data_IF_901231617106
#
_entry.id   IF_901231617106
#
_cell.length_a   1.000
_cell.length_b   1.000
_cell.length_c   1.000
_cell.angle_alpha   90.00
_cell.angle_beta   90.00
_cell.angle_gamma   90.00
#
_symmetry.space_group_name_H-M   'P 1'
#
loop_
_entity.id
_entity.type
_entity.pdbx_description
1 polymer ?
#
# COMPACT_ATOMS: atom_id res chain seq x y z
N UNK A 1 17.44 17.28 15.07
CA UNK A 1 17.58 18.26 14.59
C UNK A 1 16.09 18.43 14.10
N UNK A 2 15.40 19.29 14.74
CA UNK A 2 13.68 20.05 13.85
C UNK A 2 13.89 20.74 12.89
N UNK A 3 13.29 20.45 11.88
CA UNK A 3 13.33 21.18 10.50
C UNK A 3 11.87 21.31 10.60
N UNK A 4 11.13 22.59 10.53
CA UNK A 4 9.90 22.90 10.02
C UNK A 4 9.70 23.15 8.53
N UNK A 5 8.76 23.88 7.76
CA UNK A 5 7.83 23.31 6.99
C UNK A 5 8.16 23.08 5.53
N UNK A 6 9.22 22.89 5.34
CA UNK A 6 9.94 23.08 3.94
C UNK A 6 10.53 21.29 3.95
N UNK A 7 9.74 19.79 3.95
CA UNK A 7 10.28 18.62 3.56
C UNK A 7 10.70 17.81 5.08
N UNK A 8 10.37 18.15 6.15
CA UNK A 8 10.37 17.24 7.29
C UNK A 8 10.01 16.18 7.64
N UNK A 9 11.00 15.29 8.22
CA UNK A 9 10.03 13.65 8.61
C UNK A 9 9.30 14.15 9.43
N UNK A 10 7.88 13.60 9.53
CA UNK A 10 6.95 13.22 10.37
C UNK A 10 7.45 12.31 11.44
N UNK A 11 7.75 12.44 13.28
CA UNK A 11 8.09 11.34 14.35
C UNK A 11 6.84 10.70 14.52
N UNK A 12 6.55 9.44 13.80
CA UNK A 12 5.64 8.75 14.46
C UNK A 12 5.85 8.37 15.89
N UNK A 13 4.96 8.00 17.03
CA UNK A 13 5.43 7.84 18.50
C UNK A 13 6.34 6.79 18.86
N UNK A 14 6.13 5.78 18.34
CA UNK A 14 7.14 4.44 17.90
C UNK A 14 8.26 5.03 17.00
N UNK A 15 8.99 6.17 16.75
CA UNK A 15 10.19 6.43 16.61
C UNK A 15 10.37 6.09 14.96
N UNK A 16 9.03 5.59 14.10
CA UNK A 16 9.06 5.36 12.86
C UNK A 16 8.93 6.87 11.97
N UNK A 17 10.00 7.11 11.03
CA UNK A 17 10.27 8.58 10.34
C UNK A 17 9.45 8.35 8.77
N UNK A 18 8.03 9.38 8.51
CA UNK A 18 7.81 9.26 7.75
C UNK A 18 8.14 10.15 6.61
N UNK A 19 8.61 10.32 5.25
CA UNK A 19 9.06 11.66 4.74
C UNK A 19 8.23 11.63 3.88
N UNK A 20 7.17 12.96 4.37
CA UNK A 20 6.35 13.92 3.41
C UNK A 20 6.82 14.48 1.84
N UNK A 21 6.69 14.24 0.80
CA UNK A 21 6.54 15.32 -0.62
C UNK A 21 5.60 16.15 -0.12
N UNK A 22 5.32 17.45 0.42
CA UNK A 22 4.26 18.25 0.69
C UNK A 22 3.85 18.67 -0.64
N UNK A 23 2.51 18.14 -1.02
CA UNK A 23 1.66 18.70 -2.15
C UNK A 23 1.88 19.96 -2.51
N UNK A 24 1.69 21.13 -2.98
CA UNK A 24 1.84 22.78 -3.30
C UNK A 24 0.83 22.94 -2.75
N UNK A 25 0.61 24.03 -1.86
CA UNK A 25 -0.72 24.26 -1.10
C UNK A 25 -2.22 24.18 -1.99
N UNK A 26 -2.94 23.66 -1.85
CA UNK A 26 -4.63 23.44 -2.03
C UNK A 26 -5.08 23.02 -1.17
N UNK A 27 -6.11 24.00 -0.01
CA UNK A 27 -7.12 23.77 0.61
C UNK A 27 -7.39 22.48 0.65
N UNK A 28 -7.45 22.20 1.89
CA UNK A 28 -7.97 20.82 2.42
C UNK A 28 -9.22 20.66 2.83
N UNK A 29 -10.20 20.51 1.88
CA UNK A 29 -11.94 20.28 1.77
C UNK A 29 -11.22 19.05 2.56
N UNK A 30 -11.87 18.68 3.32
CA UNK A 30 -12.14 17.19 3.63
C UNK A 30 -13.96 17.14 2.85
N UNK A 31 -13.27 16.03 1.79
CA UNK A 31 -14.17 15.69 1.24
C UNK A 31 -14.73 14.46 2.18
N UNK A 32 -15.94 14.44 2.43
CA UNK A 32 -16.42 13.09 3.33
C UNK A 32 -16.30 12.25 1.75
N UNK A 33 -15.09 11.09 2.78
CA UNK A 33 -14.98 10.07 1.64
C UNK A 33 -16.08 9.26 1.37
N UNK A 34 -16.26 8.87 0.45
CA UNK A 34 -17.27 7.67 0.04
C UNK A 34 -17.79 6.70 0.52
N UNK A 35 -18.81 6.37 1.49
CA UNK A 35 -19.24 5.52 2.08
C UNK A 35 -19.39 4.68 1.27
N UNK A 36 -18.35 2.83 1.42
CA UNK A 36 -18.54 1.82 0.95
C UNK A 36 -19.69 1.84 0.97
N UNK A 37 -20.17 1.77 -1.23
CA UNK A 37 -21.31 1.04 -1.60
C UNK A 37 -21.38 -0.29 -1.27
N UNK A 38 -22.44 -0.85 -0.45
CA UNK A 38 -23.02 -2.12 -0.27
C UNK A 38 -23.26 -3.10 -1.76
N UNK A 39 -22.52 -3.50 -2.22
CA UNK A 39 -22.96 -4.57 -3.10
C UNK A 39 -24.64 -5.28 -2.64
N UNK A 40 -25.03 -6.15 -3.81
CA UNK A 40 -26.35 -6.21 -3.67
C UNK A 40 -25.98 -7.97 -2.76
N UNK A 41 -24.93 -8.43 -2.16
CA UNK A 41 -24.91 -9.37 -1.52
C UNK A 41 -24.61 -8.83 -0.06
N UNK A 42 -24.75 -7.19 0.31
CA UNK A 42 -24.34 -6.85 1.40
C UNK A 42 -22.47 -6.62 1.84
N UNK A 43 -21.96 -6.94 0.85
CA UNK A 43 -20.73 -6.69 0.82
C UNK A 43 -20.02 -5.69 0.68
N UNK A 44 -19.11 -4.54 1.49
CA UNK A 44 -18.76 -3.71 0.56
C UNK A 44 -17.70 -4.08 -0.43
N UNK A 45 -17.90 -2.82 -1.15
CA UNK A 45 -16.66 -2.67 -2.21
C UNK A 45 -15.94 -1.19 -2.47
N UNK A 46 -14.38 -1.75 -3.13
CA UNK A 46 -14.02 -0.51 -3.48
C UNK A 46 -14.60 0.10 -4.56
N UNK A 47 -14.17 1.56 -4.23
CA UNK A 47 -14.78 2.00 -5.40
C UNK A 47 -13.99 1.98 -6.74
N UNK A 48 -14.85 2.34 -7.84
CA UNK A 48 -14.10 2.50 -9.54
C UNK A 48 -13.91 3.48 -10.27
N UNK A 49 -13.04 4.01 -10.74
CA UNK A 49 -11.95 4.03 -10.60
C UNK A 49 -11.04 4.16 -9.26
N UNK A 50 -10.41 3.05 -8.46
CA UNK A 50 -9.31 4.07 -7.66
C UNK A 50 -8.89 4.64 -7.74
N UNK A 51 -8.38 5.51 -6.77
CA UNK A 51 -7.64 6.86 -6.41
C UNK A 51 -6.39 6.45 -6.12
N UNK A 52 -6.63 5.48 -5.26
CA UNK A 52 -5.34 5.16 -4.37
C UNK A 52 -5.25 5.95 -3.06
N UNK A 53 -5.72 6.96 -2.44
CA UNK A 53 -5.86 7.20 -1.29
C UNK A 53 -5.90 6.13 0.05
N UNK A 54 -4.63 6.12 0.49
CA UNK A 54 -4.09 5.20 2.34
C UNK A 54 -4.52 5.98 3.31
N UNK A 55 -5.25 5.42 4.05
CA UNK A 55 -5.51 6.44 5.22
C UNK A 55 -5.46 5.41 6.47
N UNK A 56 -4.60 5.80 7.65
CA UNK A 56 -4.08 5.02 8.83
C UNK A 56 -4.93 5.41 9.90
N UNK A 57 -6.08 5.20 10.84
CA UNK A 57 -6.69 5.84 11.67
C UNK A 57 -6.84 5.25 13.12
N UNK A 58 -5.75 5.70 13.87
CA UNK A 58 -5.77 5.10 15.22
C UNK A 58 -5.18 3.45 15.40
N UNK A 59 -4.44 3.17 14.03
CA UNK A 59 -3.91 1.07 13.86
C UNK A 59 -3.23 1.78 14.97
N UNK A 60 -3.66 0.41 15.73
CA UNK A 60 -2.56 -0.44 16.67
C UNK A 60 -2.68 -2.22 16.02
N UNK A 61 -1.54 -2.61 16.70
CA UNK A 61 -1.23 -3.67 16.13
C UNK A 61 0.61 -4.65 16.75
N UNK A 62 0.25 -5.45 16.71
CA UNK A 62 1.09 -6.43 17.91
C UNK A 62 1.27 -7.79 17.25
N UNK A 63 2.05 -8.79 17.29
CA UNK A 63 2.12 -9.94 16.25
C UNK A 63 2.13 -10.64 17.85
N UNK A 64 2.22 -9.89 19.19
CA UNK A 64 1.79 -10.98 20.44
C UNK A 64 1.76 -10.01 21.06
N UNK A 65 0.71 -9.92 21.90
CA UNK A 65 0.05 -8.67 22.85
C UNK A 65 1.14 -8.43 23.81
N UNK A 66 1.34 -9.13 24.28
CA UNK A 66 3.28 -8.92 25.86
C UNK A 66 4.21 -7.67 25.05
N UNK A 67 4.11 -7.51 23.23
CA UNK A 67 5.05 -6.57 22.82
C UNK A 67 4.10 -5.91 21.35
N UNK A 68 3.59 -4.41 21.92
CA UNK A 68 3.06 -3.78 21.15
C UNK A 68 3.61 -2.99 19.96
N UNK A 69 3.53 -3.00 18.62
CA UNK A 69 4.59 -2.48 17.55
C UNK A 69 4.25 -1.40 17.24
N UNK A 70 3.21 -1.25 16.99
CA UNK A 70 2.61 0.06 17.02
C UNK A 70 1.31 0.56 17.66
N UNK A 71 1.54 1.47 18.44
CA UNK A 71 0.27 1.63 19.16
C UNK A 71 -0.57 2.68 18.77
N UNK A 72 -0.33 3.82 18.07
CA UNK A 72 -1.04 4.86 17.38
C UNK A 72 -0.57 5.49 16.37
N UNK A 73 -0.35 4.75 15.18
CA UNK A 73 -0.16 5.11 14.35
C UNK A 73 -1.38 6.13 13.36
N UNK A 74 -1.57 7.32 12.85
CA UNK A 74 -1.89 8.17 12.01
C UNK A 74 -1.37 8.51 10.96
N UNK A 75 -1.64 8.13 9.78
CA UNK A 75 -1.20 8.28 8.50
C UNK A 75 -1.96 8.49 7.11
N UNK A 76 -1.74 9.46 6.25
CA UNK A 76 -2.55 9.22 4.85
C UNK A 76 -1.64 9.61 3.64
N UNK A 77 -1.46 9.05 2.75
CA UNK A 77 -1.19 8.51 1.59
C UNK A 77 -2.02 9.41 0.51
N UNK A 78 -2.07 10.44 0.03
CA UNK A 78 -2.94 11.26 -0.89
C UNK A 78 -2.62 10.89 -2.68
N UNK A 79 -3.34 10.02 -3.29
CA UNK A 79 -3.31 9.71 -4.34
C UNK A 79 -2.55 10.72 -4.83
N UNK A 80 -1.83 9.24 -5.93
CA UNK A 80 -0.41 9.70 -6.60
C UNK A 80 0.90 10.10 -5.67
N UNK A 81 0.72 10.09 -4.60
CA UNK A 81 2.33 10.69 -3.57
C UNK A 81 2.82 9.21 -3.55
N UNK A 82 4.15 9.77 -3.46
CA UNK A 82 5.18 8.46 -3.18
C UNK A 82 5.64 8.63 -1.43
N UNK A 83 5.41 7.87 -0.75
CA UNK A 83 5.93 7.65 0.58
C UNK A 83 6.63 6.75 0.37
N UNK A 84 8.18 7.25 1.57
CA UNK A 84 9.19 6.59 1.97
C UNK A 84 9.00 6.17 3.51
N UNK A 85 8.75 5.11 4.11
CA UNK A 85 8.57 4.90 5.13
C UNK A 85 10.12 4.26 5.53
N UNK A 86 10.93 5.10 6.45
CA UNK A 86 11.82 4.63 7.11
C UNK A 86 12.27 4.48 8.96
N UNK A 87 12.95 4.23 9.30
CA UNK A 87 13.08 3.38 10.46
C UNK A 87 14.32 2.57 10.58
N UNK A 88 14.98 1.74 11.75
CA UNK A 88 15.39 1.32 12.12
C UNK A 88 14.83 -0.37 12.00
N UNK A 89 16.44 -1.27 12.02
CA UNK A 89 15.33 -2.56 12.11
C UNK A 89 14.70 -3.14 12.85
N UNK A 90 13.35 -3.65 12.73
CA UNK A 90 12.47 -3.90 13.81
C UNK A 90 11.53 -3.02 13.86
N UNK A 91 11.51 -1.69 13.58
CA UNK A 91 10.43 -0.78 13.57
C UNK A 91 9.08 -0.78 13.02
N UNK A 92 8.91 -2.05 12.15
CA UNK A 92 7.76 -2.19 11.75
C UNK A 92 7.32 -1.83 10.28
N UNK A 93 8.63 -1.59 9.40
CA UNK A 93 8.05 -0.85 8.16
C UNK A 93 7.17 -1.89 7.48
N UNK A 94 8.24 -2.87 7.32
CA UNK A 94 7.34 -3.99 6.73
C UNK A 94 6.14 -4.78 7.21
N UNK A 95 6.22 -4.55 8.50
CA UNK A 95 4.58 -5.40 8.77
C UNK A 95 3.46 -3.96 8.35
N UNK A 96 3.73 -2.45 8.22
CA UNK A 96 2.63 -1.41 8.03
C UNK A 96 2.19 -1.92 6.16
N UNK A 97 2.91 -2.55 5.07
CA UNK A 97 2.78 -2.90 3.92
C UNK A 97 1.94 -4.04 4.18
N UNK A 98 2.28 -5.35 5.34
CA UNK A 98 1.80 -6.64 5.14
C UNK A 98 0.07 -6.20 5.50
N UNK A 99 0.07 -4.97 6.68
CA UNK A 99 -1.29 -4.45 7.33
C UNK A 99 -2.22 -4.27 5.89
N UNK A 100 -1.67 -3.17 5.13
CA UNK A 100 -2.17 -2.19 4.07
C UNK A 100 -2.90 -3.85 3.21
N UNK A 101 -2.18 -5.08 2.65
CA UNK A 101 -2.60 -5.90 2.36
C UNK A 101 -3.09 -6.67 2.99
N UNK A 102 -3.53 -6.39 3.90
CA UNK A 102 -4.70 -7.53 4.78
C UNK A 102 -3.73 -8.79 5.31
N UNK A 103 -2.38 -8.90 5.12
CA UNK A 103 -1.77 -10.69 5.87
C UNK A 103 -2.23 -10.53 7.45
N UNK A 104 -1.99 -9.75 8.24
CA UNK A 104 -2.63 -9.84 9.64
C UNK A 104 -4.24 -8.55 9.54
N UNK A 105 -4.79 -8.92 10.87
CA UNK A 105 -5.77 -7.94 11.03
C UNK A 105 -5.26 -6.40 12.29
N UNK A 106 -5.85 -5.57 11.82
CA UNK A 106 -5.15 -4.72 13.11
C UNK A 106 -6.01 -5.12 14.22
N UNK A 107 -5.18 -4.57 15.70
CA UNK A 107 -5.55 -4.77 16.86
C UNK A 107 -6.79 -3.64 17.22
N UNK A 108 -6.82 -2.42 16.47
CA UNK A 108 -6.77 -1.51 16.78
C UNK A 108 -7.01 -0.16 15.41
N UNK A 109 -7.96 0.79 15.76
CA UNK A 109 -8.31 1.56 14.64
C UNK A 109 -8.80 1.19 13.32
N UNK A 110 -8.34 1.54 12.05
CA UNK A 110 -8.47 0.74 11.02
C UNK A 110 -7.61 1.58 9.85
N UNK A 111 -7.46 0.56 8.64
CA UNK A 111 -7.13 1.52 7.64
C UNK A 111 -7.51 1.62 6.34
N UNK A 112 -7.82 2.59 5.72
CA UNK A 112 -8.75 2.42 4.80
C UNK A 112 -8.28 2.84 3.50
N UNK A 113 -8.69 2.74 2.42
CA UNK A 113 -8.73 2.73 0.98
C UNK A 113 -9.59 3.21 0.28
N UNK A 114 -8.80 4.77 -0.42
CA UNK A 114 -10.41 5.42 -0.96
C UNK A 114 -11.31 5.58 0.18
N UNK A 115 -11.14 5.48 1.18
CA UNK A 115 -12.23 5.88 2.51
C UNK A 115 -13.34 4.70 2.81
N UNK A 116 -12.64 3.78 2.27
CA UNK A 116 -13.39 1.90 2.38
C UNK A 116 -12.86 1.68 3.33
N UNK A 117 -13.19 0.93 4.80
CA UNK A 117 -12.35 0.29 5.82
C UNK A 117 -12.02 -0.95 4.89
N UNK A 118 -10.95 -1.41 5.28
CA UNK A 118 -10.37 -2.88 4.66
C UNK A 118 -10.53 -4.24 4.97
N UNK A 119 -11.15 -4.14 6.16
CA UNK A 119 -11.84 -4.97 6.73
C UNK A 119 -13.49 -5.21 6.13
N UNK A 120 -13.91 -4.50 5.56
CA UNK A 120 -15.22 -4.57 5.12
C UNK A 120 -15.39 -4.98 3.59
N UNK A 121 -14.03 -4.81 3.20
CA UNK A 121 -13.92 -5.72 1.76
C UNK A 121 -13.79 -7.32 1.37
N UNK A 122 -14.07 -7.72 0.47
CA UNK A 122 -12.89 -9.43 0.57
C UNK A 122 -11.29 -9.15 -0.04
N UNK A 123 -10.74 -9.85 0.42
CA UNK A 123 -9.49 -9.91 0.77
C UNK A 123 -8.59 -10.05 -0.53
N UNK A 124 -9.58 -10.75 -1.67
CA UNK A 124 -9.26 -11.20 -2.75
C UNK A 124 -9.67 -9.53 -3.93
N UNK A 125 -9.89 -8.65 -3.16
CA UNK A 125 -10.46 -7.92 -3.94
C UNK A 125 -9.40 -6.51 -3.38
N UNK A 126 -9.51 -6.39 -2.48
CA UNK A 126 -8.06 -5.61 -1.75
C UNK A 126 -6.87 -5.58 -2.49
N UNK A 127 -6.21 -7.13 -2.42
CA UNK A 127 -5.16 -7.42 -3.04
C UNK A 127 -4.74 -7.42 -4.42
N UNK A 128 -6.50 -7.52 -5.45
CA UNK A 128 -6.25 -7.07 -6.65
C UNK A 128 -5.90 -5.70 -7.16
N UNK A 129 -6.76 -4.81 -6.27
CA UNK A 129 -6.28 -3.06 -5.95
C UNK A 129 -4.88 -2.75 -6.17
N UNK A 130 -3.99 -3.60 -5.27
CA UNK A 130 -2.89 -3.29 -5.05
C UNK A 130 -1.73 -3.90 -5.45
N UNK A 131 -0.75 -3.65 -5.71
CA UNK A 131 1.11 -4.06 -6.37
C UNK A 131 1.56 -4.36 -5.13
N UNK A 132 2.56 -5.07 -5.14
CA UNK A 132 3.27 -5.72 -4.17
C UNK A 132 5.27 -6.10 -4.70
N UNK A 133 6.08 -5.61 -4.43
CA UNK A 133 7.45 -6.07 -4.76
C UNK A 133 8.07 -6.69 -3.48
N UNK A 134 8.72 -7.56 -3.51
CA UNK A 134 8.87 -7.90 -2.59
C UNK A 134 10.34 -7.97 -2.47
N UNK A 135 11.32 -7.67 -1.31
CA UNK A 135 12.64 -7.44 -1.41
C UNK A 135 13.69 -8.87 -1.89
N UNK A 136 12.75 -10.03 -1.80
CA UNK A 136 13.05 -11.47 -2.01
C UNK A 136 12.58 -11.65 -2.87
N UNK A 137 12.78 -11.56 -4.67
CA UNK A 137 12.50 -11.81 -5.67
C UNK A 137 12.12 -13.62 -5.91
N UNK A 138 10.94 -13.88 -5.82
CA UNK A 138 10.89 -15.34 -6.15
C UNK A 138 10.37 -15.66 -7.65
N UNK A 139 11.47 -16.43 -8.19
CA UNK A 139 10.77 -16.31 -10.11
C UNK A 139 10.16 -18.00 -9.59
N UNK A 140 9.08 -18.15 -10.50
CA UNK A 140 8.81 -19.73 -10.91
C UNK A 140 9.56 -20.53 -11.75
N UNK A 141 9.60 -22.04 -11.92
CA UNK A 141 10.09 -22.57 -13.21
C UNK A 141 9.41 -22.26 -14.01
N UNK A 142 10.04 -21.84 -15.33
CA UNK A 142 9.55 -21.52 -16.62
C UNK A 142 10.31 -20.41 -17.40
N UNK A 143 9.65 -19.94 -18.28
CA UNK A 143 9.89 -18.72 -18.49
C UNK A 143 9.76 -17.39 -18.13
N UNK A 144 10.74 -16.39 -18.71
CA UNK A 144 10.57 -14.49 -18.36
C UNK A 144 9.15 -14.71 -18.48
N UNK A 145 8.91 -14.62 -19.86
CA UNK A 145 7.39 -14.35 -20.03
C UNK A 145 6.09 -15.37 -19.19
N UNK A 146 6.23 -16.63 -18.71
CA UNK A 146 4.98 -16.71 -18.17
C UNK A 146 5.68 -16.02 -16.24
N UNK A 147 6.84 -16.00 -16.18
CA UNK A 147 6.98 -15.50 -14.89
C UNK A 147 6.24 -13.82 -14.77
N UNK A 148 6.24 -13.14 -15.64
CA UNK A 148 5.81 -11.81 -15.91
C UNK A 148 4.29 -12.12 -16.38
N UNK A 149 3.52 -12.85 -16.83
CA UNK A 149 2.55 -13.38 -17.25
C UNK A 149 1.72 -13.53 -16.05
N UNK A 150 2.34 -13.86 -15.07
CA UNK A 150 1.94 -14.61 -13.54
C UNK A 150 0.92 -13.60 -12.82
N UNK A 151 1.19 -12.20 -12.83
CA UNK A 151 0.76 -11.44 -12.06
C UNK A 151 -1.24 -10.74 -12.73
N UNK A 152 -1.09 -11.31 -14.03
CA UNK A 152 -2.65 -11.54 -15.24
C UNK A 152 -2.19 -12.77 -15.99
N UNK A 153 -3.10 -13.92 -15.85
CA UNK A 153 -2.57 -15.27 -16.29
C UNK A 153 -3.54 -14.88 -17.98
N UNK A 154 -4.66 -14.07 -18.29
CA UNK A 154 -5.05 -13.44 -19.44
C UNK A 154 -4.53 -12.81 -20.00
N UNK A 155 -3.34 -12.37 -19.57
CA UNK A 155 -2.40 -11.29 -20.32
C UNK A 155 -2.33 -11.65 -21.89
N UNK A 156 -2.21 -10.59 -22.67
CA UNK A 156 -1.78 -11.12 -24.42
C UNK A 156 -0.33 -11.33 -24.53
N UNK A 157 0.70 -11.60 -25.68
CA UNK A 157 1.79 -11.49 -24.94
C UNK A 157 1.98 -10.26 -25.30
N UNK A 158 2.07 -9.22 -25.71
CA UNK A 158 1.58 -7.30 -26.56
C UNK A 158 2.03 -6.72 -24.98
N UNK A 159 0.61 -7.04 -24.21
CA UNK A 159 0.42 -6.52 -22.62
C UNK A 159 1.78 -7.04 -21.79
N UNK A 160 2.40 -8.66 -22.01
CA UNK A 160 3.27 -8.50 -21.71
C UNK A 160 4.84 -8.41 -21.40
N UNK A 161 5.14 -7.88 -23.05
CA UNK A 161 6.21 -7.54 -23.40
C UNK A 161 6.02 -5.27 -23.08
N UNK A 162 4.65 -5.22 -23.14
CA UNK A 162 4.68 -4.15 -22.53
C UNK A 162 4.97 -3.73 -21.38
N UNK A 163 4.27 -4.51 -20.19
CA UNK A 163 5.07 -4.56 -18.77
C UNK A 163 5.99 -4.56 -18.70
N UNK A 164 7.17 -5.49 -19.39
CA UNK A 164 8.59 -5.64 -19.21
C UNK A 164 9.10 -4.33 -20.15
N UNK A 165 8.65 -3.87 -20.94
CA UNK A 165 9.49 -2.57 -20.94
C UNK A 165 9.53 -1.24 -20.06
N UNK A 166 7.81 -1.02 -19.63
CA UNK A 166 8.00 -0.30 -18.32
C UNK A 166 8.65 -0.02 -17.42
N UNK A 167 9.12 -2.14 -16.93
CA UNK A 167 10.16 -2.28 -15.63
C UNK A 167 11.25 -2.60 -16.16
N UNK A 168 12.00 -2.33 -17.14
CA UNK A 168 13.39 -2.48 -18.01
C UNK A 168 13.29 -3.37 -17.77
N UNK A 169 12.93 -4.65 -17.57
CA UNK A 169 13.07 -6.06 -17.67
C UNK A 169 13.30 -6.66 -19.65
N UNK A 170 12.61 -5.55 -20.17
CA UNK A 170 13.12 -6.24 -21.56
C UNK A 170 14.83 -5.74 -22.00
N UNK A 171 14.93 -4.55 -21.37
CA UNK A 171 16.64 -4.45 -21.55
C UNK A 171 17.64 -5.36 -21.01
N UNK A 172 17.24 -5.69 -19.55
CA UNK A 172 18.29 -6.93 -19.26
C UNK A 172 17.71 -8.25 -20.35
N UNK A 173 16.76 -8.74 -20.44
CA UNK A 173 16.21 -9.99 -21.16
C UNK A 173 17.07 -10.30 -22.98
N UNK A 174 17.40 -8.53 -23.38
CA UNK A 174 18.17 -8.23 -24.46
C UNK A 174 19.79 -8.71 -24.15
N UNK A 175 20.36 -9.10 -23.29
CA UNK A 175 22.03 -9.08 -22.41
C UNK A 175 21.73 -10.81 -22.35
N UNK A 176 20.66 -11.48 -22.63
CA UNK A 176 21.23 -12.46 -22.04
C UNK A 176 20.95 -13.24 -23.54
#
# INVERSE_FOLDING_TARGET
PEETPDGTPARTPDGTFVWETAPSESAFVRETAPSAIPGPDGVAHLPRPLRGRVEFEHVRFSYTPEKPLITDLNFVAEPGQTVAIVGPTGAGKTTLVNLIMRFYEVDGGRILLDGVDTRTVSRGELRAATGMVLQDAVLFGGTIRENIRYGRLDATDEEVIEAAKATYVDRFVHTL
#
